data_IF_758427225253
#
_entry.id   IF_758427225253
#
_cell.length_a   1.000
_cell.length_b   1.000
_cell.length_c   1.000
_cell.angle_alpha   90.00
_cell.angle_beta   90.00
_cell.angle_gamma   90.00
#
_symmetry.space_group_name_H-M   'P 1'
#
loop_
_entity.id
_entity.type
_entity.pdbx_description
1 polymer ?
#
# COMPACT_ATOMS: atom_id res chain seq x y z
N UNK A 1 14.03 16.03 -43.88
CA UNK A 1 13.45 16.34 -41.71
C UNK A 1 14.46 15.08 -41.93
N UNK A 2 15.21 15.33 -41.05
CA UNK A 2 15.97 14.01 -41.34
C UNK A 2 16.50 13.30 -39.49
N UNK A 3 16.63 12.07 -39.49
CA UNK A 3 16.95 11.52 -38.10
C UNK A 3 18.17 12.23 -37.22
N UNK A 4 18.56 13.06 -37.93
CA UNK A 4 19.37 14.10 -36.73
C UNK A 4 18.70 15.35 -35.76
N UNK A 5 17.66 15.52 -36.68
CA UNK A 5 16.42 16.12 -35.47
C UNK A 5 16.06 15.62 -34.71
N UNK A 6 15.12 14.62 -34.83
CA UNK A 6 14.82 14.18 -33.99
C UNK A 6 16.09 13.09 -32.69
N UNK A 7 17.07 12.90 -33.58
CA UNK A 7 18.24 12.45 -32.03
C UNK A 7 18.81 13.53 -31.05
N UNK A 8 18.16 14.59 -31.62
CA UNK A 8 19.18 16.32 -30.87
C UNK A 8 17.79 16.47 -29.98
N UNK A 9 16.41 16.12 -30.42
CA UNK A 9 15.36 16.19 -29.47
C UNK A 9 15.19 15.39 -28.20
N UNK A 10 15.49 13.96 -29.06
CA UNK A 10 16.38 13.08 -27.80
C UNK A 10 16.66 13.00 -26.23
N UNK A 11 17.72 13.63 -26.79
CA UNK A 11 18.62 13.99 -26.39
C UNK A 11 18.75 15.01 -25.03
N UNK A 12 18.24 16.00 -25.79
CA UNK A 12 17.40 16.94 -24.53
C UNK A 12 16.26 17.06 -23.81
N UNK A 13 15.70 15.98 -24.41
CA UNK A 13 14.68 15.49 -23.13
C UNK A 13 15.05 15.04 -22.46
N UNK A 14 15.57 13.68 -22.69
CA UNK A 14 16.77 13.11 -21.90
C UNK A 14 17.54 14.03 -20.38
N UNK A 15 18.09 15.04 -20.80
CA UNK A 15 19.30 16.15 -20.54
C UNK A 15 18.13 16.93 -19.52
N UNK A 16 16.65 17.16 -19.83
CA UNK A 16 15.89 17.95 -19.02
C UNK A 16 15.21 17.14 -18.16
N UNK A 17 14.91 16.15 -18.40
CA UNK A 17 14.54 15.11 -17.37
C UNK A 17 15.60 14.83 -16.38
N UNK A 18 16.43 14.60 -16.38
CA UNK A 18 17.60 14.51 -15.60
C UNK A 18 18.15 15.51 -14.98
N UNK A 19 18.12 16.54 -15.52
CA UNK A 19 18.07 17.94 -13.96
C UNK A 19 16.59 18.12 -13.76
N UNK A 20 15.32 17.37 -13.86
CA UNK A 20 14.19 17.57 -12.94
C UNK A 20 14.43 16.62 -12.13
N UNK A 21 15.05 15.67 -12.53
CA UNK A 21 15.22 14.38 -11.43
C UNK A 21 16.08 14.61 -9.96
N UNK A 22 16.98 15.16 -10.71
CA UNK A 22 18.17 15.85 -9.56
C UNK A 22 17.59 17.06 -9.05
N UNK A 23 16.51 17.95 -9.51
CA UNK A 23 16.00 18.79 -8.78
C UNK A 23 15.21 18.17 -7.47
N UNK A 24 14.27 17.26 -8.07
CA UNK A 24 13.35 16.70 -7.07
C UNK A 24 13.70 16.74 -6.15
N UNK A 25 13.76 16.60 -4.28
CA UNK A 25 14.15 16.79 -3.29
C UNK A 25 12.90 15.12 -3.44
N UNK A 26 14.13 14.35 -2.60
CA UNK A 26 13.88 12.61 -2.75
C UNK A 26 12.34 12.79 -2.03
N UNK A 27 11.32 12.74 -2.72
CA UNK A 27 9.91 12.37 -1.89
C UNK A 27 10.09 11.62 -0.60
N UNK A 28 10.58 10.82 -0.35
CA UNK A 28 11.11 10.15 0.61
C UNK A 28 12.25 10.76 1.74
N UNK A 29 12.93 11.71 1.81
CA UNK A 29 13.87 12.49 2.36
C UNK A 29 12.65 13.81 3.23
N UNK A 30 11.67 14.06 2.46
CA UNK A 30 11.35 15.32 3.19
C UNK A 30 10.85 15.07 4.52
N UNK A 31 11.02 15.37 5.70
CA UNK A 31 10.77 15.82 6.67
C UNK A 31 9.38 16.75 6.75
N UNK A 32 8.57 16.57 5.80
CA UNK A 32 7.03 16.83 5.56
C UNK A 32 6.27 16.79 6.97
N UNK A 33 6.15 18.04 8.05
CA UNK A 33 5.14 17.85 8.74
C UNK A 33 3.86 17.79 8.44
N UNK A 34 3.44 16.58 8.74
CA UNK A 34 2.16 16.01 8.43
C UNK A 34 0.92 17.25 8.63
N UNK A 35 0.63 17.35 7.25
CA UNK A 35 -0.56 18.78 7.42
C UNK A 35 -1.80 17.80 7.66
N UNK A 36 -2.00 16.89 7.93
CA UNK A 36 -2.89 15.72 8.50
C UNK A 36 -2.40 14.91 10.08
N UNK A 37 -3.54 15.28 11.00
CA UNK A 37 -3.56 15.06 12.02
C UNK A 37 -2.95 13.00 11.94
N UNK A 38 -3.47 12.49 11.05
CA UNK A 38 -4.09 11.33 11.09
C UNK A 38 -2.60 10.82 9.71
N UNK A 39 -2.21 11.20 9.06
CA UNK A 39 -1.21 10.88 8.19
C UNK A 39 -0.28 9.77 8.82
N UNK A 40 -0.24 8.70 9.24
CA UNK A 40 0.85 8.16 9.48
C UNK A 40 2.00 8.00 8.65
N UNK A 41 3.03 8.71 9.87
CA UNK A 41 4.76 9.00 9.48
C UNK A 41 5.10 7.74 9.11
N UNK A 42 5.75 8.02 7.66
CA UNK A 42 6.18 7.01 6.61
C UNK A 42 7.45 6.47 7.05
N UNK A 43 7.67 5.34 7.89
CA UNK A 43 8.52 4.56 8.50
C UNK A 43 9.80 4.28 7.73
N UNK A 44 10.79 4.88 7.38
CA UNK A 44 11.63 4.37 6.66
C UNK A 44 12.55 3.30 6.80
N UNK A 45 11.70 2.12 6.48
CA UNK A 45 11.90 0.56 7.58
C UNK A 45 13.76 0.38 6.30
N UNK A 46 13.99 0.92 6.03
CA UNK A 46 15.60 0.67 5.34
C UNK A 46 16.51 0.83 6.61
N UNK A 47 16.54 1.27 7.46
CA UNK A 47 17.40 1.33 8.81
C UNK A 47 16.91 0.97 10.05
N UNK A 48 15.99 0.33 9.71
CA UNK A 48 15.69 -0.75 11.15
C UNK A 48 16.41 -1.95 11.68
N UNK A 49 16.88 -2.29 13.08
CA UNK A 49 18.29 -3.05 13.35
C UNK A 49 17.24 -4.47 13.63
N UNK A 50 18.23 -5.41 13.19
CA UNK A 50 17.75 -6.70 13.00
C UNK A 50 16.65 -6.94 14.03
N UNK A 51 16.99 -7.04 15.15
CA UNK A 51 15.89 -7.06 16.50
C UNK A 51 14.65 -6.03 16.65
N UNK A 52 14.35 -5.45 15.89
CA UNK A 52 13.67 -4.41 15.76
C UNK A 52 12.69 -4.97 14.24
N UNK A 53 13.58 -5.72 13.40
CA UNK A 53 12.87 -6.23 12.29
C UNK A 53 12.29 -7.26 12.60
N UNK A 54 12.79 -8.13 13.09
CA UNK A 54 12.31 -9.55 13.68
C UNK A 54 10.81 -9.17 14.67
N UNK A 55 10.38 -8.28 15.52
CA UNK A 55 9.53 -7.57 16.52
C UNK A 55 8.22 -6.78 15.56
N UNK A 56 8.84 -6.60 14.08
CA UNK A 56 7.90 -6.13 13.10
C UNK A 56 7.28 -7.13 12.60
N UNK A 57 8.21 -8.19 12.46
CA UNK A 57 7.56 -9.21 11.57
C UNK A 57 6.42 -10.04 11.89
N UNK A 58 6.92 -10.22 13.76
CA UNK A 58 6.14 -11.00 14.69
C UNK A 58 4.52 -10.25 14.55
N UNK A 59 4.67 -8.66 14.92
CA UNK A 59 3.70 -7.91 14.93
C UNK A 59 2.79 -7.74 13.48
N UNK A 60 3.14 -8.40 12.26
CA UNK A 60 2.66 -7.75 11.16
C UNK A 60 1.95 -9.37 10.80
N UNK A 61 2.64 -10.24 11.32
CA UNK A 61 1.56 -11.75 11.16
C UNK A 61 0.42 -11.86 12.09
N UNK A 62 0.70 -11.23 13.58
CA UNK A 62 -0.14 -10.61 14.11
C UNK A 62 -1.51 -10.55 13.37
N UNK A 63 -1.25 -9.12 13.19
CA UNK A 63 -2.37 -8.46 12.69
C UNK A 63 -2.96 -8.66 11.41
N UNK A 64 -2.16 -9.51 10.55
CA UNK A 64 -3.05 -10.30 9.34
C UNK A 64 -3.84 -11.78 10.15
N UNK A 65 -3.06 -12.10 10.85
CA UNK A 65 -4.13 -12.96 11.84
C UNK A 65 -5.05 -12.78 12.12
N UNK A 66 -5.37 -11.58 12.90
CA UNK A 66 -6.48 -11.23 13.12
C UNK A 66 -7.35 -10.64 12.39
N UNK A 67 -6.57 -10.10 11.14
CA UNK A 67 -7.44 -9.74 9.73
C UNK A 67 -8.06 -10.93 9.24
N UNK A 68 -7.66 -11.64 9.14
CA UNK A 68 -8.26 -12.98 8.35
C UNK A 68 -9.16 -13.69 9.51
N UNK A 69 -9.27 -13.26 10.86
CA UNK A 69 -10.42 -14.15 12.00
C UNK A 69 -11.50 -13.41 11.79
N UNK A 70 -11.51 -11.98 12.06
CA UNK A 70 -12.71 -10.87 12.09
C UNK A 70 -13.43 -11.26 9.87
N UNK A 71 -12.32 -11.37 9.45
CA UNK A 71 -12.92 -11.65 7.99
C UNK A 71 -13.60 -13.09 7.36
N UNK A 72 -13.51 -13.81 8.33
CA UNK A 72 -13.70 -15.36 7.97
C UNK A 72 -14.88 -14.78 9.32
N UNK A 73 -15.30 -14.76 10.33
CA UNK A 73 -15.81 -14.84 11.37
C UNK A 73 -17.48 -13.82 10.74
N UNK A 74 -17.18 -12.35 10.26
CA UNK A 74 -17.77 -11.90 9.11
C UNK A 74 -18.91 -12.83 8.16
N UNK A 75 -17.81 -13.17 7.48
CA UNK A 75 -18.00 -14.04 5.96
C UNK A 75 -18.95 -15.48 7.25
N UNK A 76 -18.58 -15.91 7.93
CA UNK A 76 -19.39 -17.78 8.29
C UNK A 76 -20.81 -16.94 8.38
N UNK A 77 -20.57 -15.78 10.04
CA UNK A 77 -22.34 -15.47 10.52
C UNK A 77 -22.90 -14.75 9.26
N UNK A 78 -22.40 -14.61 7.94
CA UNK A 78 -23.66 -13.45 7.13
C UNK A 78 -23.64 -14.93 6.26
N UNK A 79 -23.15 -15.97 5.88
CA UNK A 79 -23.57 -17.19 5.28
C UNK A 79 -24.58 -18.13 6.06
N UNK A 80 -24.41 -18.02 7.83
CA UNK A 80 -25.39 -18.74 8.28
C UNK A 80 -26.26 -18.31 8.53
N UNK A 81 -27.08 -16.62 7.98
CA UNK A 81 -27.85 -16.35 8.25
C UNK A 81 -28.63 -16.17 6.78
N UNK A 82 -28.13 -15.97 6.15
CA UNK A 82 -28.60 -16.51 4.96
C UNK A 82 -29.39 -18.21 4.46
N UNK A 83 -28.44 -19.08 4.90
CA UNK A 83 -28.75 -20.13 5.14
C UNK A 83 -30.19 -20.52 5.95
N UNK A 84 -29.90 -19.97 7.04
CA UNK A 84 -31.46 -19.63 7.56
C UNK A 84 -32.24 -19.38 7.10
N UNK A 85 -32.54 -18.08 6.74
CA UNK A 85 -33.23 -17.65 5.68
C UNK A 85 -34.08 -18.25 4.31
N UNK A 86 -33.30 -19.59 3.78
CA UNK A 86 -33.31 -20.46 2.99
C UNK A 86 -34.38 -21.38 3.14
N UNK A 87 -33.51 -21.89 4.56
CA UNK A 87 -33.74 -23.31 5.40
C UNK A 87 -35.63 -22.80 6.01
N UNK A 88 -35.89 -21.67 6.12
CA UNK A 88 -36.98 -21.04 6.72
C UNK A 88 -38.35 -21.23 6.19
N UNK A 89 -37.87 -20.53 4.28
CA UNK A 89 -38.82 -20.50 3.70
C UNK A 89 -38.77 -22.08 2.97
N UNK A 90 -37.99 -23.13 2.76
CA UNK A 90 -38.17 -24.43 1.76
C UNK A 90 -39.22 -25.16 2.75
N UNK A 91 -38.84 -24.43 4.37
CA UNK A 91 -39.78 -25.52 5.02
C UNK A 91 -41.02 -24.76 6.27
N UNK A 92 -41.08 -23.48 6.32
CA UNK A 92 -42.28 -23.18 7.06
C UNK A 92 -43.24 -21.76 6.58
N UNK A 93 -42.79 -21.91 4.66
CA UNK A 93 -43.49 -21.15 4.31
C UNK A 93 -43.74 -22.32 2.67
#
# INVERSE_FOLDING_TARGET
MGFGGSAAAMILTLRNNAKQLAKRNNYFEKDIPSKYPNSAKIIDYKKMSPQQFDTFKQNLKKEERRRLIIVTIVFGTTMIFFVGIVVYFLFYH
#
